data_IF_430319197307
#
_entry.id   IF_430319197307
#
_cell.length_a   1.000
_cell.length_b   1.000
_cell.length_c   1.000
_cell.angle_alpha   90.00
_cell.angle_beta   90.00
_cell.angle_gamma   90.00
#
_symmetry.space_group_name_H-M   'P 1'
#
loop_
_entity.id
_entity.type
_entity.pdbx_description
1 polymer ?
#
# COMPACT_ATOMS: atom_id res chain seq x y z
N UNK A 1 -20.50 0.13 -8.92
CA UNK A 1 -20.19 -0.40 -10.28
C UNK A 1 -18.75 -0.03 -10.66
N UNK A 2 -17.86 -1.01 -10.56
CA UNK A 2 -16.45 -0.80 -10.89
C UNK A 2 -15.94 -2.00 -11.66
N UNK A 3 -15.19 -1.74 -12.74
CA UNK A 3 -14.64 -2.82 -13.55
C UNK A 3 -13.58 -3.59 -12.75
N UNK A 4 -13.42 -4.90 -12.96
CA UNK A 4 -12.40 -5.69 -12.19
C UNK A 4 -10.99 -5.35 -12.65
N UNK A 5 -10.88 -4.99 -13.92
CA UNK A 5 -9.62 -4.60 -14.50
C UNK A 5 -9.10 -3.37 -13.78
N UNK A 6 -9.97 -2.39 -13.65
CA UNK A 6 -9.67 -1.15 -13.00
C UNK A 6 -9.49 -1.36 -11.49
N UNK A 7 -10.40 -2.10 -10.88
CA UNK A 7 -10.32 -2.37 -9.45
C UNK A 7 -9.01 -3.07 -9.14
N UNK A 8 -8.64 -3.97 -10.04
CA UNK A 8 -7.40 -4.73 -9.92
C UNK A 8 -6.16 -3.84 -10.07
N UNK A 9 -6.26 -2.89 -11.01
CA UNK A 9 -5.14 -1.97 -11.28
C UNK A 9 -4.81 -1.17 -10.02
N UNK A 10 -5.85 -0.62 -9.39
CA UNK A 10 -5.66 0.18 -8.19
C UNK A 10 -5.07 -0.66 -7.07
N UNK A 11 -5.59 -1.89 -6.94
CA UNK A 11 -5.11 -2.80 -5.90
C UNK A 11 -3.64 -3.12 -6.11
N UNK A 12 -3.27 -3.39 -7.37
CA UNK A 12 -1.88 -3.71 -7.71
C UNK A 12 -0.97 -2.54 -7.39
N UNK A 13 -1.45 -1.32 -7.67
CA UNK A 13 -0.67 -0.11 -7.43
C UNK A 13 -0.36 0.06 -5.96
N UNK A 14 -1.39 -0.10 -5.14
CA UNK A 14 -1.23 0.08 -3.70
C UNK A 14 -0.44 -1.06 -3.07
N UNK A 15 -0.69 -2.30 -3.52
CA UNK A 15 0.03 -3.45 -2.98
C UNK A 15 1.51 -3.32 -3.31
N UNK A 16 1.81 -3.04 -4.57
CA UNK A 16 3.20 -2.94 -5.01
C UNK A 16 3.96 -1.88 -4.24
N UNK A 17 3.34 -0.71 -4.05
CA UNK A 17 3.99 0.36 -3.31
C UNK A 17 4.04 0.02 -1.83
N UNK A 18 2.96 -0.61 -1.34
CA UNK A 18 2.86 -1.01 0.06
C UNK A 18 3.99 -1.96 0.42
N UNK A 19 4.29 -2.90 -0.49
CA UNK A 19 5.36 -3.88 -0.25
C UNK A 19 6.70 -3.17 -0.08
N UNK A 20 6.95 -2.19 -0.94
CA UNK A 20 8.20 -1.44 -0.90
C UNK A 20 8.37 -0.79 0.48
N UNK A 21 7.31 -0.13 0.95
CA UNK A 21 7.33 0.53 2.26
C UNK A 21 7.52 -0.49 3.38
N UNK A 22 6.81 -1.61 3.29
CA UNK A 22 6.90 -2.64 4.32
C UNK A 22 8.30 -3.30 4.31
N UNK A 23 8.85 -3.43 3.10
CA UNK A 23 10.16 -4.04 2.91
C UNK A 23 11.28 -3.19 3.53
N UNK A 24 11.22 -1.87 3.30
CA UNK A 24 12.25 -0.96 3.82
C UNK A 24 12.03 -0.59 5.29
N UNK A 25 10.77 -0.60 5.74
CA UNK A 25 10.46 -0.27 7.14
C UNK A 25 11.04 -1.28 8.12
N UNK A 26 11.04 -2.56 7.74
CA UNK A 26 11.56 -3.62 8.62
C UNK A 26 13.03 -3.38 8.94
N UNK A 27 13.81 -2.99 7.92
CA UNK A 27 15.23 -2.71 8.10
C UNK A 27 15.44 -1.29 8.63
N UNK A 28 14.61 -0.36 8.15
CA UNK A 28 14.68 1.05 8.56
C UNK A 28 13.29 1.57 8.94
N UNK A 29 12.76 1.23 10.12
CA UNK A 29 11.42 1.71 10.55
C UNK A 29 11.38 3.21 10.82
N UNK A 30 10.78 3.96 9.91
CA UNK A 30 10.69 5.41 10.03
C UNK A 30 9.23 5.85 10.29
N UNK A 31 8.99 6.93 11.03
CA UNK A 31 7.59 7.42 11.30
C UNK A 31 6.95 7.99 10.03
N UNK A 32 7.75 8.69 9.23
CA UNK A 32 7.28 9.28 7.98
C UNK A 32 6.81 8.17 7.05
N UNK A 33 7.65 7.16 6.93
CA UNK A 33 7.40 6.01 6.09
C UNK A 33 6.20 5.23 6.62
N UNK A 34 6.10 5.14 7.94
CA UNK A 34 5.02 4.42 8.60
C UNK A 34 3.66 5.05 8.26
N UNK A 35 3.61 6.38 8.26
CA UNK A 35 2.37 7.10 7.98
C UNK A 35 1.86 6.77 6.58
N UNK A 36 2.78 6.71 5.62
CA UNK A 36 2.43 6.39 4.24
C UNK A 36 1.87 4.97 4.15
N UNK A 37 2.48 4.06 4.92
CA UNK A 37 2.09 2.66 4.93
C UNK A 37 0.63 2.48 5.40
N UNK A 38 0.22 3.26 6.40
CA UNK A 38 -1.12 3.12 6.96
C UNK A 38 -2.18 3.44 5.92
N UNK A 39 -1.93 4.46 5.09
CA UNK A 39 -2.88 4.85 4.05
C UNK A 39 -3.07 3.69 3.06
N UNK A 40 -1.96 3.05 2.71
CA UNK A 40 -1.98 1.91 1.78
C UNK A 40 -2.71 0.73 2.39
N UNK A 41 -2.41 0.47 3.68
CA UNK A 41 -3.04 -0.64 4.40
C UNK A 41 -4.55 -0.42 4.48
N UNK A 42 -4.96 0.81 4.79
CA UNK A 42 -6.38 1.15 4.94
C UNK A 42 -7.13 0.98 3.62
N UNK A 43 -6.55 1.50 2.53
CA UNK A 43 -7.18 1.42 1.21
C UNK A 43 -7.32 -0.04 0.77
N UNK A 44 -6.28 -0.82 1.01
CA UNK A 44 -6.28 -2.24 0.64
C UNK A 44 -7.34 -3.01 1.41
N UNK A 45 -7.52 -2.64 2.69
CA UNK A 45 -8.50 -3.30 3.54
C UNK A 45 -9.89 -3.19 2.94
N UNK A 46 -10.23 -1.99 2.43
CA UNK A 46 -11.54 -1.76 1.83
C UNK A 46 -11.76 -2.71 0.66
#
# INVERSE_FOLDING_TARGET
MKSPYEAAHERALMVNRLQKLTRMLRVHPDPKWKQEQQELIKRLKK
#
